data_IF_082548541323
#
_entry.id   IF_082548541323
#
_cell.length_a   1.000
_cell.length_b   1.000
_cell.length_c   1.000
_cell.angle_alpha   90.00
_cell.angle_beta   90.00
_cell.angle_gamma   90.00
#
_symmetry.space_group_name_H-M   'P 1'
#
loop_
_entity.id
_entity.type
_entity.pdbx_description
1 polymer ?
2 non-polymer ?
3 non-polymer ?
4 non-polymer ?
5 non-polymer ?
6 water ?
#
# COMPACT_ATOMS: atom_id res chain seq x y z
N UNK A 1 13.36 8.06 -28.00
CA UNK A 1 12.27 8.77 -28.69
C UNK A 1 11.41 9.51 -27.67
N UNK A 2 10.91 10.67 -28.06
CA UNK A 2 9.87 11.35 -27.27
C UNK A 2 8.52 10.99 -27.84
N UNK A 3 7.64 10.50 -26.96
CA UNK A 3 6.29 10.10 -27.32
C UNK A 3 5.29 11.09 -26.75
N UNK A 4 4.12 11.15 -27.39
CA UNK A 4 2.96 11.87 -26.85
C UNK A 4 1.94 10.92 -26.24
N UNK A 5 1.89 9.69 -26.74
CA UNK A 5 0.97 8.64 -26.29
C UNK A 5 1.76 7.41 -25.90
N UNK A 6 1.29 6.71 -24.87
CA UNK A 6 1.89 5.43 -24.47
C UNK A 6 0.85 4.67 -23.68
N UNK A 7 0.31 3.60 -24.26
CA UNK A 7 -0.84 2.90 -23.66
C UNK A 7 -2.00 3.87 -23.55
N UNK A 8 -2.59 3.98 -22.36
CA UNK A 8 -3.63 5.00 -22.13
C UNK A 8 -3.13 6.30 -21.54
N UNK A 9 -1.82 6.52 -21.50
CA UNK A 9 -1.26 7.81 -21.02
C UNK A 9 -1.08 8.78 -22.20
N UNK A 10 -1.32 10.05 -21.92
CA UNK A 10 -1.22 11.12 -22.93
C UNK A 10 -0.54 12.31 -22.31
N UNK A 11 0.49 12.84 -22.98
CA UNK A 11 1.15 14.05 -22.54
C UNK A 11 0.14 15.17 -22.31
N UNK A 12 0.37 15.92 -21.23
CA UNK A 12 -0.51 16.98 -20.69
C UNK A 12 -1.57 16.53 -19.69
N UNK A 13 -1.76 15.22 -19.51
CA UNK A 13 -2.73 14.74 -18.52
C UNK A 13 -2.22 15.05 -17.11
N UNK A 14 -3.19 15.25 -16.20
CA UNK A 14 -2.92 15.46 -14.79
C UNK A 14 -2.77 14.06 -14.21
N UNK A 15 -1.85 13.92 -13.25
CA UNK A 15 -1.42 12.61 -12.81
C UNK A 15 -0.93 12.76 -11.36
N UNK A 16 -0.67 11.64 -10.68
CA UNK A 16 0.04 11.64 -9.40
C UNK A 16 1.44 11.10 -9.63
N UNK A 17 2.43 11.72 -9.00
CA UNK A 17 3.82 11.25 -9.04
C UNK A 17 4.40 11.03 -7.66
N UNK A 18 5.28 10.03 -7.55
CA UNK A 18 5.97 9.71 -6.30
C UNK A 18 7.16 10.65 -6.13
N UNK A 19 7.12 11.48 -5.09
CA UNK A 19 8.27 12.33 -4.76
C UNK A 19 9.28 11.52 -3.96
N UNK A 20 10.47 12.10 -3.79
CA UNK A 20 11.54 11.46 -3.05
C UNK A 20 11.23 11.24 -1.56
N UNK A 21 10.27 11.99 -1.03
CA UNK A 21 9.72 11.78 0.31
C UNK A 21 8.92 10.48 0.44
N UNK A 22 8.68 9.80 -0.69
CA UNK A 22 7.84 8.61 -0.80
C UNK A 22 6.35 8.92 -0.68
N UNK A 23 5.97 10.20 -0.65
CA UNK A 23 4.55 10.57 -0.71
C UNK A 23 4.25 11.00 -2.13
N UNK A 24 2.97 10.92 -2.51
CA UNK A 24 2.57 11.12 -3.90
C UNK A 24 1.76 12.39 -4.06
N UNK A 25 2.01 13.09 -5.16
CA UNK A 25 1.57 14.45 -5.34
C UNK A 25 1.11 14.74 -6.77
N UNK A 26 0.17 15.68 -6.89
CA UNK A 26 -0.45 16.05 -8.17
C UNK A 26 0.56 16.75 -9.07
N UNK A 27 0.48 16.42 -10.34
CA UNK A 27 1.40 16.97 -11.32
C UNK A 27 0.85 16.85 -12.72
N UNK A 28 1.63 17.33 -13.68
CA UNK A 28 1.28 17.22 -15.11
C UNK A 28 2.33 16.36 -15.80
N UNK A 29 1.87 15.42 -16.61
CA UNK A 29 2.78 14.61 -17.42
C UNK A 29 3.22 15.47 -18.61
N UNK A 30 4.47 15.88 -18.61
CA UNK A 30 4.96 16.79 -19.65
C UNK A 30 5.81 16.15 -20.74
N UNK A 31 6.29 14.92 -20.53
CA UNK A 31 6.99 14.20 -21.58
C UNK A 31 6.95 12.71 -21.31
N UNK A 32 7.07 11.92 -22.38
CA UNK A 32 7.25 10.48 -22.30
C UNK A 32 8.48 10.17 -23.14
N UNK A 33 9.46 9.51 -22.53
CA UNK A 33 10.76 9.27 -23.16
C UNK A 33 11.01 7.78 -23.19
N UNK A 34 11.50 7.27 -24.33
CA UNK A 34 11.91 5.87 -24.42
C UNK A 34 13.40 5.83 -24.61
N UNK A 35 14.05 4.87 -23.95
CA UNK A 35 15.45 4.52 -24.23
C UNK A 35 15.47 3.01 -24.43
N UNK A 36 15.44 2.60 -25.70
CA UNK A 36 15.32 1.20 -26.07
C UNK A 36 13.98 0.61 -25.62
N UNK A 37 14.01 -0.46 -24.79
CA UNK A 37 12.77 -1.05 -24.28
C UNK A 37 12.20 -0.31 -23.06
N UNK A 38 12.98 0.59 -22.47
CA UNK A 38 12.59 1.34 -21.26
C UNK A 38 11.74 2.57 -21.55
N UNK A 39 10.93 2.99 -20.56
CA UNK A 39 10.10 4.20 -20.70
C UNK A 39 10.21 5.01 -19.43
N UNK A 40 10.28 6.33 -19.57
CA UNK A 40 10.25 7.25 -18.43
C UNK A 40 9.24 8.32 -18.68
N UNK A 41 8.74 8.87 -17.59
CA UNK A 41 7.61 9.80 -17.60
C UNK A 41 8.03 11.06 -16.84
N UNK A 42 8.10 12.18 -17.54
CA UNK A 42 8.51 13.43 -16.93
C UNK A 42 7.27 14.15 -16.36
N UNK A 43 7.30 14.41 -15.05
CA UNK A 43 6.20 15.03 -14.36
C UNK A 43 6.65 16.37 -13.78
N UNK A 44 5.89 17.42 -14.08
CA UNK A 44 6.03 18.71 -13.42
C UNK A 44 5.00 18.76 -12.31
N UNK A 45 5.47 18.78 -11.06
CA UNK A 45 4.58 18.83 -9.89
C UNK A 45 4.01 20.23 -9.74
N UNK A 46 2.87 20.33 -9.07
CA UNK A 46 2.18 21.62 -8.89
C UNK A 46 2.96 22.63 -8.06
N UNK A 47 3.45 22.22 -6.90
CA UNK A 47 4.29 23.08 -6.08
C UNK A 47 5.72 22.97 -6.58
N UNK A 48 6.33 21.82 -6.33
CA UNK A 48 7.78 21.69 -6.32
C UNK A 48 8.36 20.77 -7.40
N UNK A 49 8.87 21.38 -8.47
CA UNK A 49 9.86 20.76 -9.35
C UNK A 49 9.40 19.77 -10.39
N UNK A 50 10.37 19.26 -11.16
CA UNK A 50 10.16 18.23 -12.18
C UNK A 50 10.88 16.95 -11.74
N UNK A 51 10.30 15.81 -12.05
CA UNK A 51 10.95 14.52 -11.85
C UNK A 51 10.77 13.66 -13.07
N UNK A 52 11.78 12.87 -13.39
CA UNK A 52 11.70 11.90 -14.46
C UNK A 52 11.51 10.55 -13.77
N UNK A 53 10.34 9.94 -13.97
CA UNK A 53 9.88 8.80 -13.17
C UNK A 53 9.62 7.57 -14.01
N UNK A 54 9.86 6.39 -13.43
CA UNK A 54 9.44 5.14 -14.04
C UNK A 54 7.90 5.01 -13.97
N UNK A 55 7.34 4.15 -14.80
CA UNK A 55 5.88 4.02 -14.91
C UNK A 55 5.17 3.50 -13.67
N UNK A 56 5.91 2.78 -12.81
CA UNK A 56 5.41 2.30 -11.51
C UNK A 56 5.43 3.38 -10.43
N UNK A 57 5.98 4.56 -10.75
CA UNK A 57 6.05 5.71 -9.84
C UNK A 57 5.17 6.89 -10.26
N UNK A 58 4.17 6.58 -11.10
CA UNK A 58 3.07 7.50 -11.40
C UNK A 58 1.76 6.74 -11.25
N UNK A 59 0.71 7.47 -10.90
CA UNK A 59 -0.63 6.93 -10.69
C UNK A 59 -1.65 7.83 -11.34
N UNK A 60 -2.77 7.25 -11.75
CA UNK A 60 -3.86 8.05 -12.32
C UNK A 60 -4.56 8.81 -11.23
N UNK A 61 -5.06 10.01 -11.53
CA UNK A 61 -5.77 10.81 -10.53
C UNK A 61 -7.27 10.53 -10.57
N UNK A 62 -7.64 9.25 -10.57
CA UNK A 62 -9.03 8.84 -10.44
C UNK A 62 -9.07 7.59 -9.59
N UNK A 63 -10.27 7.27 -9.11
CA UNK A 63 -10.50 6.05 -8.33
C UNK A 63 -10.95 4.94 -9.27
N UNK A 64 -10.27 3.78 -9.20
CA UNK A 64 -10.59 2.74 -10.17
C UNK A 64 -11.89 2.00 -9.85
N UNK A 65 -12.61 1.48 -10.88
CA UNK A 65 -13.76 0.64 -10.59
C UNK A 65 -13.33 -0.65 -9.91
N UNK A 66 -14.22 -1.23 -9.11
CA UNK A 66 -13.88 -2.40 -8.29
C UNK A 66 -13.41 -3.58 -9.12
N UNK A 67 -13.94 -3.70 -10.34
CA UNK A 67 -13.56 -4.82 -11.21
C UNK A 67 -12.12 -4.72 -11.77
N UNK A 68 -11.43 -3.60 -11.55
CA UNK A 68 -10.02 -3.45 -11.92
C UNK A 68 -9.07 -3.63 -10.74
N UNK A 69 -9.59 -3.92 -9.55
CA UNK A 69 -8.74 -4.09 -8.38
C UNK A 69 -8.75 -5.56 -7.98
N UNK A 70 -7.57 -6.14 -7.87
CA UNK A 70 -7.38 -7.51 -7.43
C UNK A 70 -6.53 -7.53 -6.18
N UNK A 71 -6.54 -8.66 -5.49
CA UNK A 71 -5.45 -8.92 -4.54
C UNK A 71 -4.12 -8.82 -5.31
N UNK A 72 -3.21 -8.01 -4.77
CA UNK A 72 -1.94 -7.75 -5.40
C UNK A 72 -1.87 -6.53 -6.31
N UNK A 73 -3.00 -5.86 -6.55
CA UNK A 73 -2.98 -4.61 -7.30
C UNK A 73 -2.12 -3.57 -6.60
N UNK A 74 -1.34 -2.83 -7.38
CA UNK A 74 -0.49 -1.76 -6.90
C UNK A 74 -1.26 -0.44 -6.93
N UNK A 75 -1.36 0.21 -5.78
CA UNK A 75 -2.19 1.38 -5.58
C UNK A 75 -1.47 2.43 -4.75
N UNK A 76 -2.01 3.63 -4.84
CA UNK A 76 -1.72 4.71 -3.92
C UNK A 76 -2.98 4.94 -3.11
N UNK A 77 -2.83 5.10 -1.80
CA UNK A 77 -3.98 5.24 -0.93
C UNK A 77 -3.77 6.30 0.15
N UNK A 78 -4.88 6.83 0.64
CA UNK A 78 -4.85 7.74 1.78
C UNK A 78 -4.32 7.03 3.02
N UNK A 79 -3.30 7.64 3.63
CA UNK A 79 -2.53 7.08 4.74
C UNK A 79 -2.66 8.02 5.91
N UNK A 80 -3.03 7.49 7.09
CA UNK A 80 -3.29 8.27 8.30
C UNK A 80 -2.08 8.25 9.24
N UNK A 84 -2.46 15.07 9.58
CA UNK A 84 -1.63 14.72 8.44
C UNK A 84 -2.22 13.51 7.68
N UNK A 85 -2.77 13.80 6.50
CA UNK A 85 -3.19 12.79 5.52
C UNK A 85 -2.26 12.88 4.29
N UNK A 86 -1.61 11.76 3.94
CA UNK A 86 -0.73 11.69 2.77
C UNK A 86 -1.24 10.63 1.81
N UNK A 87 -0.70 10.65 0.60
CA UNK A 87 -0.87 9.55 -0.37
C UNK A 87 0.40 8.71 -0.39
N UNK A 88 0.25 7.41 -0.14
CA UNK A 88 1.37 6.49 0.02
C UNK A 88 1.06 5.23 -0.76
N UNK A 89 2.10 4.58 -1.27
CA UNK A 89 1.92 3.37 -2.08
C UNK A 89 1.66 2.14 -1.23
N UNK A 90 0.94 1.19 -1.83
CA UNK A 90 0.64 -0.07 -1.16
C UNK A 90 0.16 -1.13 -2.11
N UNK A 91 -0.25 -2.25 -1.53
CA UNK A 91 -0.76 -3.39 -2.23
C UNK A 91 -2.16 -3.73 -1.70
N UNK A 92 -3.07 -4.04 -2.61
CA UNK A 92 -4.40 -4.50 -2.20
C UNK A 92 -4.31 -5.91 -1.63
N UNK A 93 -4.69 -6.03 -0.37
CA UNK A 93 -4.71 -7.31 0.35
C UNK A 93 -6.09 -7.98 0.39
N UNK A 94 -7.15 -7.17 0.36
CA UNK A 94 -8.53 -7.66 0.34
C UNK A 94 -9.35 -6.72 -0.47
N UNK A 95 -10.31 -7.27 -1.22
CA UNK A 95 -11.33 -6.49 -1.88
C UNK A 95 -12.64 -6.60 -1.05
N UNK A 96 -13.65 -5.75 -1.35
CA UNK A 96 -14.87 -5.68 -0.53
C UNK A 96 -15.58 -7.01 -0.41
N UNK A 97 -15.90 -7.40 0.81
CA UNK A 97 -16.75 -8.57 1.04
C UNK A 97 -17.53 -8.38 2.34
N UNK A 98 -18.40 -9.34 2.66
CA UNK A 98 -19.23 -9.19 3.85
C UNK A 98 -18.36 -9.13 5.10
N UNK A 99 -17.34 -9.99 5.19
CA UNK A 99 -16.53 -10.08 6.40
C UNK A 99 -15.71 -8.83 6.68
N UNK A 100 -15.34 -8.05 5.65
CA UNK A 100 -14.64 -6.77 5.89
C UNK A 100 -15.51 -5.52 5.76
N UNK A 101 -16.83 -5.70 5.78
CA UNK A 101 -17.81 -4.62 5.61
C UNK A 101 -17.55 -3.80 4.35
N UNK A 102 -17.25 -4.52 3.27
CA UNK A 102 -17.12 -3.97 1.93
C UNK A 102 -16.06 -2.88 1.80
N UNK A 103 -14.89 -3.16 2.37
CA UNK A 103 -13.75 -2.23 2.31
C UNK A 103 -12.60 -2.92 1.60
N UNK A 104 -11.60 -2.13 1.24
CA UNK A 104 -10.35 -2.65 0.70
C UNK A 104 -9.31 -2.66 1.82
N UNK A 105 -8.60 -3.77 1.98
CA UNK A 105 -7.48 -3.80 2.91
C UNK A 105 -6.22 -3.46 2.11
N UNK A 106 -5.46 -2.49 2.60
CA UNK A 106 -4.22 -2.06 1.97
C UNK A 106 -3.03 -2.41 2.85
N UNK A 107 -2.03 -3.06 2.27
CA UNK A 107 -0.73 -3.20 2.90
C UNK A 107 0.20 -2.16 2.29
N UNK A 108 0.53 -1.16 3.09
CA UNK A 108 1.40 -0.07 2.63
C UNK A 108 2.86 -0.51 2.62
N UNK A 109 3.67 0.19 1.83
CA UNK A 109 5.06 -0.23 1.58
C UNK A 109 5.92 -0.26 2.85
N UNK A 110 5.56 0.56 3.84
CA UNK A 110 6.29 0.63 5.11
C UNK A 110 5.87 -0.42 6.13
N UNK A 111 4.92 -1.28 5.77
CA UNK A 111 4.43 -2.33 6.65
C UNK A 111 3.12 -2.01 7.35
N UNK A 112 2.64 -0.77 7.26
CA UNK A 112 1.35 -0.41 7.83
C UNK A 112 0.17 -1.04 7.06
N UNK A 113 -0.91 -1.37 7.77
CA UNK A 113 -2.12 -1.92 7.16
C UNK A 113 -3.35 -1.13 7.57
N UNK A 114 -4.25 -0.86 6.63
CA UNK A 114 -5.46 -0.11 6.91
C UNK A 114 -6.59 -0.48 5.94
N UNK A 115 -7.82 -0.39 6.41
CA UNK A 115 -8.99 -0.51 5.54
C UNK A 115 -9.27 0.87 4.98
N UNK A 116 -9.57 0.91 3.69
CA UNK A 116 -9.93 2.15 3.00
C UNK A 116 -11.12 1.89 2.09
N UNK A 117 -11.71 2.99 1.61
CA UNK A 117 -12.80 2.92 0.67
C UNK A 117 -12.26 3.17 -0.75
N UNK A 118 -13.10 2.90 -1.75
CA UNK A 118 -12.73 3.14 -3.14
C UNK A 118 -12.28 4.57 -3.40
N UNK A 119 -12.91 5.54 -2.73
CA UNK A 119 -12.60 6.96 -2.92
C UNK A 119 -11.27 7.38 -2.30
N UNK A 120 -10.58 6.43 -1.66
CA UNK A 120 -9.32 6.67 -1.01
C UNK A 120 -8.16 6.01 -1.77
N UNK A 121 -8.44 5.50 -2.97
CA UNK A 121 -7.51 4.69 -3.78
C UNK A 121 -7.24 5.31 -5.14
N UNK A 122 -6.04 5.08 -5.65
CA UNK A 122 -5.64 5.50 -7.02
C UNK A 122 -4.79 4.37 -7.61
N UNK A 123 -4.99 4.04 -8.88
CA UNK A 123 -4.21 2.97 -9.50
C UNK A 123 -2.86 3.44 -10.02
N UNK A 124 -1.79 2.68 -9.73
CA UNK A 124 -0.47 2.95 -10.32
C UNK A 124 -0.57 2.69 -11.86
N UNK A 125 0.06 3.56 -12.65
CA UNK A 125 -0.13 3.51 -14.11
C UNK A 125 0.45 2.27 -14.76
N UNK A 126 1.70 1.99 -14.44
CA UNK A 126 2.43 0.89 -15.08
C UNK A 126 3.07 0.03 -14.00
N UNK A 127 2.23 -0.76 -13.31
CA UNK A 127 2.74 -1.62 -12.22
C UNK A 127 3.68 -2.67 -12.79
N UNK A 128 4.63 -3.11 -11.98
CA UNK A 128 5.50 -4.22 -12.37
C UNK A 128 4.70 -5.51 -12.50
N UNK A 129 5.19 -6.41 -13.34
CA UNK A 129 4.56 -7.73 -13.54
C UNK A 129 4.34 -8.45 -12.21
N UNK A 130 5.37 -8.48 -11.40
CA UNK A 130 5.27 -8.88 -9.98
C UNK A 130 5.18 -7.61 -9.16
N UNK A 131 3.96 -7.24 -8.79
CA UNK A 131 3.68 -5.86 -8.31
C UNK A 131 4.48 -5.46 -7.08
N UNK A 132 4.79 -6.46 -6.26
CA UNK A 132 5.58 -6.26 -5.04
C UNK A 132 7.07 -5.97 -5.24
N UNK A 133 7.60 -6.16 -6.47
CA UNK A 133 9.04 -6.03 -6.70
C UNK A 133 9.62 -4.64 -6.52
N UNK A 134 8.77 -3.62 -6.44
CA UNK A 134 9.27 -2.27 -6.16
C UNK A 134 9.02 -1.84 -4.69
N UNK A 135 8.72 -2.80 -3.83
CA UNK A 135 8.68 -2.55 -2.39
C UNK A 135 10.13 -2.60 -1.92
N UNK A 136 10.62 -1.47 -1.40
CA UNK A 136 12.03 -1.28 -1.04
C UNK A 136 12.50 -2.23 0.05
N UNK A 137 11.71 -2.35 1.10
CA UNK A 137 12.08 -3.16 2.23
C UNK A 137 11.94 -4.65 1.88
N UNK A 138 13.07 -5.36 1.87
CA UNK A 138 13.09 -6.77 1.52
C UNK A 138 12.17 -7.66 2.36
N UNK A 139 12.07 -7.37 3.66
CA UNK A 139 11.22 -8.16 4.55
C UNK A 139 9.75 -7.93 4.20
N UNK A 140 9.37 -6.68 3.97
CA UNK A 140 7.99 -6.37 3.54
C UNK A 140 7.72 -6.97 2.15
N UNK A 141 8.69 -6.80 1.24
CA UNK A 141 8.55 -7.34 -0.14
C UNK A 141 8.29 -8.85 -0.14
N UNK A 142 9.13 -9.61 0.56
CA UNK A 142 8.93 -11.04 0.70
C UNK A 142 7.63 -11.46 1.36
N UNK A 143 7.21 -10.74 2.40
CA UNK A 143 5.93 -11.01 3.04
C UNK A 143 4.80 -10.83 2.03
N UNK A 144 4.85 -9.74 1.28
CA UNK A 144 3.77 -9.43 0.33
C UNK A 144 3.73 -10.46 -0.81
N UNK A 145 4.88 -10.82 -1.35
CA UNK A 145 4.97 -11.91 -2.33
C UNK A 145 4.28 -13.18 -1.86
N UNK A 146 4.64 -13.64 -0.66
CA UNK A 146 4.02 -14.85 -0.10
C UNK A 146 2.52 -14.68 0.08
N UNK A 147 2.09 -13.53 0.62
CA UNK A 147 0.69 -13.26 0.86
C UNK A 147 -0.10 -13.32 -0.44
N UNK A 148 0.37 -12.55 -1.42
CA UNK A 148 -0.36 -12.38 -2.68
C UNK A 148 -0.42 -13.70 -3.45
N UNK A 149 0.71 -14.40 -3.51
CA UNK A 149 0.76 -15.64 -4.27
C UNK A 149 0.03 -16.81 -3.60
N UNK A 150 -0.02 -16.81 -2.25
CA UNK A 150 -0.74 -17.85 -1.48
C UNK A 150 -2.25 -17.64 -1.39
N UNK A 151 -2.68 -16.38 -1.49
CA UNK A 151 -4.08 -16.01 -1.48
C UNK A 151 -4.93 -16.90 -2.43
N UNK A 152 -6.10 -17.40 -2.00
CA UNK A 152 -6.79 -17.07 -0.74
C UNK A 152 -6.40 -17.88 0.51
N UNK A 153 -5.35 -18.68 0.47
CA UNK A 153 -4.83 -19.38 1.66
C UNK A 153 -4.09 -18.39 2.56
N UNK A 154 -4.71 -18.02 3.68
CA UNK A 154 -4.20 -16.97 4.57
C UNK A 154 -4.17 -17.42 6.02
N UNK A 155 -3.01 -17.90 6.50
CA UNK A 155 -2.93 -18.24 7.90
C UNK A 155 -3.07 -16.96 8.73
N UNK A 156 -3.94 -17.02 9.72
CA UNK A 156 -4.19 -15.89 10.62
C UNK A 156 -4.46 -16.43 12.01
N UNK A 157 -4.12 -15.63 13.01
CA UNK A 157 -4.44 -15.99 14.39
C UNK A 157 -5.82 -15.43 14.74
N UNK A 158 -6.66 -16.25 15.35
CA UNK A 158 -7.95 -15.82 15.82
C UNK A 158 -7.70 -15.16 17.16
N UNK A 159 -8.07 -13.88 17.26
CA UNK A 159 -7.83 -13.10 18.47
C UNK A 159 -9.11 -12.43 18.93
N UNK A 160 -9.21 -12.25 20.24
CA UNK A 160 -10.36 -11.59 20.83
C UNK A 160 -9.89 -10.45 21.75
N UNK A 161 -10.72 -9.43 21.87
CA UNK A 161 -10.42 -8.32 22.75
C UNK A 161 -10.18 -8.86 24.17
N UNK A 162 -9.15 -8.35 24.83
CA UNK A 162 -8.76 -8.76 26.16
C UNK A 162 -7.68 -9.82 26.20
N UNK A 163 -7.42 -10.48 25.06
CA UNK A 163 -6.43 -11.54 25.00
C UNK A 163 -5.02 -10.99 25.15
N UNK A 164 -4.21 -11.64 25.96
CA UNK A 164 -2.82 -11.23 26.19
C UNK A 164 -1.91 -12.00 25.24
N UNK A 165 -1.05 -11.26 24.55
CA UNK A 165 -0.11 -11.82 23.60
C UNK A 165 1.17 -11.01 23.63
N UNK A 166 2.20 -11.55 23.00
CA UNK A 166 3.43 -10.79 22.77
C UNK A 166 3.40 -10.25 21.34
N UNK A 167 3.78 -8.99 21.21
CA UNK A 167 3.85 -8.34 19.90
C UNK A 167 5.26 -7.75 19.72
N UNK A 168 5.78 -7.91 18.51
CA UNK A 168 7.08 -7.40 18.14
C UNK A 168 7.06 -5.87 17.91
N UNK A 169 8.12 -5.21 18.35
CA UNK A 169 8.37 -3.82 18.01
C UNK A 169 9.86 -3.56 18.16
N UNK A 170 10.46 -2.91 17.16
CA UNK A 170 11.92 -2.65 17.13
C UNK A 170 12.76 -3.88 17.46
N UNK A 171 12.38 -5.01 16.89
CA UNK A 171 13.14 -6.25 17.01
C UNK A 171 13.02 -7.06 18.29
N UNK A 172 12.15 -6.67 19.23
CA UNK A 172 11.93 -7.46 20.44
C UNK A 172 10.43 -7.66 20.71
N UNK A 173 10.15 -8.60 21.59
CA UNK A 173 8.77 -8.95 21.96
C UNK A 173 8.32 -8.11 23.15
N UNK A 174 7.09 -7.60 23.11
CA UNK A 174 6.53 -6.80 24.20
C UNK A 174 5.21 -7.41 24.68
N UNK A 175 4.95 -7.34 25.97
CA UNK A 175 3.67 -7.74 26.51
C UNK A 175 2.60 -6.78 25.97
N UNK A 176 1.53 -7.35 25.47
CA UNK A 176 0.49 -6.58 24.80
C UNK A 176 -0.88 -7.23 25.02
N UNK A 177 -1.93 -6.47 24.69
CA UNK A 177 -3.29 -6.95 24.86
C UNK A 177 -4.09 -6.55 23.63
N UNK A 178 -4.92 -7.47 23.15
CA UNK A 178 -5.82 -7.15 22.05
C UNK A 178 -6.89 -6.16 22.54
N UNK A 179 -7.00 -5.02 21.88
CA UNK A 179 -7.93 -3.99 22.29
C UNK A 179 -9.19 -3.98 21.46
N UNK A 180 -9.07 -4.43 20.22
CA UNK A 180 -10.15 -4.33 19.28
C UNK A 180 -9.81 -5.19 18.07
N UNK A 181 -10.84 -5.72 17.42
CA UNK A 181 -10.71 -6.55 16.22
C UNK A 181 -11.59 -5.93 15.13
N UNK A 182 -11.05 -5.80 13.92
CA UNK A 182 -11.80 -5.25 12.79
C UNK A 182 -11.40 -6.00 11.53
N UNK A 183 -12.27 -6.89 11.04
CA UNK A 183 -11.93 -7.72 9.90
C UNK A 183 -10.66 -8.53 10.14
N UNK A 184 -9.69 -8.38 9.24
CA UNK A 184 -8.39 -9.06 9.32
C UNK A 184 -7.32 -8.30 10.11
N UNK A 185 -7.73 -7.21 10.75
CA UNK A 185 -6.84 -6.40 11.57
C UNK A 185 -7.18 -6.50 13.05
N UNK A 186 -6.15 -6.35 13.87
CA UNK A 186 -6.28 -6.31 15.32
C UNK A 186 -5.58 -5.03 15.81
N UNK A 187 -6.19 -4.37 16.79
CA UNK A 187 -5.59 -3.21 17.43
C UNK A 187 -4.94 -3.70 18.71
N UNK A 188 -3.60 -3.59 18.76
CA UNK A 188 -2.82 -4.10 19.88
C UNK A 188 -2.48 -2.94 20.76
N UNK A 189 -2.73 -3.10 22.07
CA UNK A 189 -2.20 -2.21 23.10
C UNK A 189 -0.90 -2.77 23.65
N UNK A 190 0.17 -2.02 23.47
CA UNK A 190 1.46 -2.34 24.09
C UNK A 190 1.39 -1.89 25.55
N UNK A 191 1.50 -2.83 26.49
CA UNK A 191 1.11 -2.59 27.88
C UNK A 191 2.04 -1.61 28.61
N UNK A 192 3.34 -1.71 28.38
CA UNK A 192 4.27 -0.79 29.01
C UNK A 192 4.18 0.62 28.44
N UNK A 193 4.14 0.72 27.11
CA UNK A 193 4.12 1.99 26.40
C UNK A 193 2.73 2.66 26.43
N UNK A 194 1.69 1.85 26.65
CA UNK A 194 0.29 2.31 26.70
C UNK A 194 -0.16 3.05 25.44
N UNK A 195 0.28 2.56 24.27
CA UNK A 195 -0.22 3.05 23.00
C UNK A 195 -0.60 1.86 22.12
N UNK A 196 -1.46 2.12 21.15
CA UNK A 196 -2.04 1.10 20.28
C UNK A 196 -1.55 1.17 18.86
N UNK A 197 -1.58 0.01 18.20
CA UNK A 197 -1.24 -0.11 16.81
C UNK A 197 -2.12 -1.13 16.12
N UNK A 198 -2.62 -0.80 14.93
CA UNK A 198 -3.34 -1.75 14.09
C UNK A 198 -2.36 -2.64 13.32
N UNK A 199 -2.56 -3.94 13.44
CA UNK A 199 -1.71 -4.96 12.87
C UNK A 199 -2.52 -6.05 12.20
N UNK A 200 -2.07 -6.49 11.01
CA UNK A 200 -2.71 -7.59 10.27
C UNK A 200 -2.62 -8.89 11.11
N UNK A 201 -3.72 -9.63 11.23
CA UNK A 201 -3.77 -10.84 12.07
C UNK A 201 -2.96 -12.04 11.56
N UNK A 202 -2.47 -11.96 10.34
CA UNK A 202 -1.48 -12.90 9.83
C UNK A 202 -0.05 -12.42 9.89
N UNK A 203 0.18 -11.29 10.56
CA UNK A 203 1.55 -10.73 10.70
C UNK A 203 2.38 -11.60 11.60
N UNK A 204 3.66 -11.79 11.24
CA UNK A 204 4.59 -12.48 12.11
C UNK A 204 5.03 -11.61 13.31
N UNK A 205 4.58 -10.37 13.38
CA UNK A 205 4.78 -9.53 14.57
C UNK A 205 3.91 -9.96 15.76
N UNK A 206 2.90 -10.79 15.51
CA UNK A 206 2.04 -11.32 16.56
C UNK A 206 2.62 -12.66 16.94
N UNK A 207 2.94 -12.83 18.21
CA UNK A 207 3.80 -13.96 18.61
C UNK A 207 3.17 -15.31 18.25
N UNK A 208 1.84 -15.47 18.47
CA UNK A 208 1.13 -16.64 17.94
C UNK A 208 1.33 -16.98 16.43
N UNK A 209 1.55 -15.98 15.57
CA UNK A 209 1.92 -16.21 14.15
C UNK A 209 3.39 -16.56 13.97
N UNK A 210 4.25 -15.95 14.79
CA UNK A 210 5.66 -16.31 14.85
C UNK A 210 5.79 -17.65 15.57
X LIG B 1 2.55 2.95 15.41
X LIG B 1 3.27 2.93 18.24
X LIG B 1 3.90 2.42 15.90
X LIG B 1 3.77 1.89 17.33
X LIG B 1 5.70 3.69 20.86
X LIG B 1 1.94 3.37 17.81
X LIG B 1 1.97 3.96 16.41
X LIG B 1 3.88 3.43 19.34
X LIG B 1 5.16 2.77 19.85
X LIG B 1 4.83 1.41 20.43
X LIG B 1 5.90 0.87 21.34
X LIG B 1 6.86 1.74 21.92
X LIG B 1 3.38 4.33 20.00
X LIG B 1 6.91 3.18 21.52
X LIG B 1 7.77 1.21 22.82
X LIG B 1 7.75 -0.13 23.17
X LIG B 1 6.84 -0.98 22.59
X LIG B 1 5.92 -0.48 21.68
X LIG C 1 -6.47 3.56 21.44
X LIG C 1 -6.37 2.54 22.57
X LIG C 1 -7.87 3.76 21.21
X LIG C 1 -4.62 2.29 22.97
X LIG D 1 7.20 -5.65 28.84
X LIG D 1 8.36 -4.75 28.81
X LIG D 1 7.09 -6.37 27.55
X LIG D 1 7.27 -6.68 29.91
X LIG D 1 6.00 -4.85 29.08
X LIG E 1 12.50 6.40 -10.65
X LIG E 1 13.15 7.72 -10.50
X LIG E 1 13.02 5.77 -11.89
X LIG E 1 12.85 5.54 -9.49
X LIG E 1 11.03 6.59 -10.72
X LIG F 1 -16.78 5.55 -1.06
X LIG F 1 -16.51 6.55 0.00
X LIG F 1 -15.54 5.21 -1.77
X LIG F 1 -17.37 4.33 -0.47
X LIG F 1 -17.74 6.17 -2.03
X LIG G 1 -0.62 17.98 -3.68
X LIG G 1 -0.28 19.01 -4.67
X LIG G 1 0.46 17.89 -2.68
X LIG G 1 -0.74 16.68 -4.39
X LIG G 1 -1.92 18.31 -3.04
X LIG H 1 -6.64 19.01 -11.32
X LIG I 1 11.04 14.97 -6.24
X LIG J 1 8.70 2.69 -16.89
X LIG K 1 -3.05 -6.21 -11.67
X LIG L 1 -15.76 0.95 1.52
X LIG M 1 4.83 -1.74 -18.42
X LIG N 1 6.43 -5.55 6.21
X LIG O 1 2.73 5.59 32.33
X LIG P 1 2.25 -14.50 22.11
X LIG Q 1 -0.72 8.67 16.82
#
# INVERSE_FOLDING_TARGET
ENLYFQGDLIVSMRILGKKRTKTWHKGTLIAIQTVGPGKKYKVKFDNKGKSLLSGNHIAYDYHPPADKLYVGSRVVAKYKDGNQVWLYAGIVAETPNVKNKLRFLIFFDDGYASYVTQSELYPICRPLKKTWEDIEDISCRDFIEEYVTAYPNRPMVLLKSGQLIKTEWEGTWWKSRVEEVDGSLVRILFLDDKRCEWIYRGSTRLEPMFSMK
6S5 C6 N1 C7 C8 N2 C9 C10 C11 C12 C13 C14 C15 O2 C16 C17 C18 C19 C20
BME C1 C2 O1 S2
SO4 S O1 O2 O3 O4
SO4 S O1 O2 O3 O4
SO4 S O1 O2 O3 O4
SO4 S O1 O2 O3 O4
UNX UNK
UNX UNK
UNX UNK
UNX UNK
UNX UNK
UNX UNK
UNX UNK
UNX UNK
UNX UNK
UNX UNK
#
